data_IF_100514816935
#
_entry.id   IF_100514816935
#
_cell.length_a   1.000
_cell.length_b   1.000
_cell.length_c   1.000
_cell.angle_alpha   90.00
_cell.angle_beta   90.00
_cell.angle_gamma   90.00
#
_symmetry.space_group_name_H-M   'P 1'
#
loop_
_entity.id
_entity.type
_entity.pdbx_description
1 polymer ?
#
# COMPACT_ATOMS: atom_id res chain seq x y z
N UNK A 1 -15.66 -9.87 -14.65
CA UNK A 1 -14.76 -10.83 -14.01
C UNK A 1 -15.36 -11.75 -13.00
N UNK A 2 -14.91 -12.66 -12.34
CA UNK A 2 -16.16 -13.16 -11.30
C UNK A 2 -15.56 -12.67 -10.12
N UNK A 3 -17.12 -12.32 -8.92
CA UNK A 3 -17.12 -12.12 -7.88
C UNK A 3 -16.01 -12.34 -7.16
N UNK A 4 -15.74 -13.50 -6.97
CA UNK A 4 -14.47 -14.31 -5.87
C UNK A 4 -13.19 -13.77 -6.34
N UNK A 5 -12.83 -12.64 -7.54
CA UNK A 5 -11.25 -12.50 -8.03
C UNK A 5 -11.60 -10.61 -7.35
N UNK A 6 -12.83 -10.48 -7.93
CA UNK A 6 -13.17 -8.92 -7.34
C UNK A 6 -12.92 -9.29 -5.59
N UNK A 7 -13.48 -9.54 -4.85
CA UNK A 7 -13.15 -10.07 -3.49
C UNK A 7 -11.67 -10.17 -3.23
N UNK A 8 -10.63 -10.92 -3.76
CA UNK A 8 -9.71 -10.90 -4.03
C UNK A 8 -8.67 -9.93 -4.33
N UNK A 9 -9.15 -9.59 -4.66
CA UNK A 9 -8.41 -8.00 -5.46
C UNK A 9 -8.33 -7.00 -4.08
N UNK A 10 -9.73 -6.68 -3.72
CA UNK A 10 -10.21 -5.72 -2.39
C UNK A 10 -9.43 -6.40 -1.41
N UNK A 11 -9.25 -7.44 -1.52
CA UNK A 11 -8.46 -7.90 -0.01
C UNK A 11 -7.28 -7.56 -0.45
N UNK A 12 -6.66 -7.80 -1.45
CA UNK A 12 -5.17 -7.44 -1.55
C UNK A 12 -4.61 -5.98 -1.35
N UNK A 13 -5.53 -5.44 -1.92
CA UNK A 13 -5.85 -3.94 -1.70
C UNK A 13 -5.48 -3.30 -0.70
N UNK A 14 -6.62 -3.65 0.34
CA UNK A 14 -6.90 -3.49 2.02
C UNK A 14 -5.27 -4.00 2.80
N UNK A 15 -5.13 -5.09 2.24
CA UNK A 15 -4.06 -5.65 3.05
C UNK A 15 -2.66 -4.78 2.78
N UNK A 16 -2.11 -4.08 1.48
CA UNK A 16 -1.22 -3.45 0.81
C UNK A 16 -1.62 -2.24 1.39
N UNK A 17 -2.34 -1.08 1.21
CA UNK A 17 -2.58 -0.08 2.34
C UNK A 17 -2.75 -0.17 3.49
N UNK A 18 -2.40 -1.25 4.47
CA UNK A 18 -2.30 -1.25 6.04
C UNK A 18 -0.74 -1.40 6.02
N UNK A 19 -0.26 -2.29 4.79
CA UNK A 19 1.59 -2.13 5.11
C UNK A 19 2.11 -0.99 4.48
N UNK A 20 1.69 0.15 3.96
CA UNK A 20 1.64 1.23 3.94
C UNK A 20 1.80 2.23 4.66
N UNK A 21 0.62 1.90 5.71
CA UNK A 21 0.48 2.77 7.04
C UNK A 21 1.96 2.47 7.65
N UNK A 22 1.63 1.18 8.13
CA UNK A 22 2.70 0.42 8.66
C UNK A 22 4.10 1.04 8.68
N UNK A 23 4.34 0.75 7.16
CA UNK A 23 5.94 1.58 6.89
C UNK A 23 6.25 2.81 7.06
N UNK A 24 5.60 3.52 6.93
CA UNK A 24 5.38 5.36 6.73
C UNK A 24 4.81 5.28 8.33
N UNK A 25 4.50 4.72 9.36
CA UNK A 25 4.45 4.59 10.78
C UNK A 25 5.96 4.81 11.44
N UNK A 26 6.45 3.48 10.84
CA UNK A 26 8.05 2.85 11.22
C UNK A 26 9.14 3.81 10.72
N UNK A 27 8.97 4.63 9.44
CA UNK A 27 9.23 5.43 9.08
C UNK A 27 9.43 7.15 10.06
N UNK A 28 8.43 7.07 10.81
CA UNK A 28 8.79 8.64 11.12
C UNK A 28 8.76 8.04 13.02
N UNK A 29 8.86 7.58 13.14
CA UNK A 29 9.68 6.59 14.92
C UNK A 29 11.03 6.77 14.16
N UNK A 30 11.50 6.12 12.94
CA UNK A 30 12.91 6.12 12.62
C UNK A 30 13.76 7.59 12.64
N UNK A 31 12.82 8.44 12.05
CA UNK A 31 13.09 9.84 11.69
C UNK A 31 12.98 10.34 13.23
N UNK A 32 12.52 10.05 14.30
CA UNK A 32 12.48 10.91 15.36
C UNK A 32 13.43 10.24 16.41
N UNK A 33 13.72 9.21 16.36
CA UNK A 33 15.05 8.53 16.89
C UNK A 33 16.33 9.00 16.22
N UNK A 34 16.10 9.73 15.01
CA UNK A 34 17.32 10.11 14.07
C UNK A 34 18.01 9.12 13.48
N UNK A 35 17.49 8.52 13.18
CA UNK A 35 18.02 6.74 12.29
C UNK A 35 17.34 7.21 10.57
N UNK A 36 18.05 8.13 10.34
CA UNK A 36 18.09 9.12 8.81
C UNK A 36 17.97 7.78 7.92
N UNK A 37 18.44 7.00 7.80
CA UNK A 37 19.21 5.93 6.87
C UNK A 37 17.63 4.85 7.01
N UNK A 38 17.46 4.66 7.94
CA UNK A 38 16.11 3.44 8.13
C UNK A 38 15.02 4.40 7.36
N UNK A 39 14.93 5.71 8.26
CA UNK A 39 13.45 6.59 7.85
C UNK A 39 13.65 6.61 6.29
N UNK A 40 14.53 6.89 5.53
CA UNK A 40 14.44 6.78 4.74
C UNK A 40 14.19 5.50 3.48
N UNK A 41 14.63 4.74 3.39
CA UNK A 41 14.67 3.18 3.40
C UNK A 41 13.42 2.76 3.37
N UNK A 42 12.55 2.91 4.45
CA UNK A 42 10.74 2.62 5.42
C UNK A 42 9.63 3.47 4.51
N UNK A 43 10.26 4.78 4.08
CA UNK A 43 9.10 5.62 3.23
C UNK A 43 9.43 5.08 2.01
N UNK A 44 10.60 5.13 1.31
CA UNK A 44 10.55 4.67 -0.11
C UNK A 44 10.13 3.07 -0.84
N UNK A 45 9.95 2.14 0.33
CA UNK A 45 9.26 0.67 0.12
C UNK A 45 7.91 1.03 0.40
N UNK A 46 7.19 1.89 1.52
CA UNK A 46 6.04 2.29 1.63
C UNK A 46 5.39 2.76 0.32
N UNK A 47 6.06 3.88 -0.26
CA UNK A 47 5.92 5.18 -1.68
C UNK A 47 5.23 3.67 -3.00
N UNK A 48 6.67 2.33 -2.90
CA UNK A 48 6.19 1.48 -3.98
C UNK A 48 5.44 0.63 -3.82
N UNK A 49 5.29 0.19 -2.55
CA UNK A 49 3.99 -0.70 -2.21
C UNK A 49 2.13 0.43 -2.32
N UNK A 50 2.81 1.67 -2.32
CA UNK A 50 1.35 2.52 -2.25
C UNK A 50 1.17 2.66 -4.13
N UNK A 51 1.84 2.96 -4.66
CA UNK A 51 1.50 2.83 -6.23
C UNK A 51 0.96 1.43 -6.63
N UNK A 52 1.67 0.33 -6.09
CA UNK A 52 0.65 -0.83 -6.46
C UNK A 52 -0.66 -0.69 -5.84
N UNK A 53 -1.15 -0.62 -4.95
CA UNK A 53 -2.31 0.11 -3.85
C UNK A 53 -3.38 0.76 -4.88
N UNK A 54 -2.33 2.25 -5.48
CA UNK A 54 -3.26 2.50 -6.66
C UNK A 54 -3.86 1.71 -8.02
N UNK A 55 -2.29 0.54 -8.16
CA UNK A 55 -3.11 0.32 -9.63
C UNK A 55 -4.28 -1.09 -9.34
N UNK A 56 -4.36 -1.27 -8.29
CA UNK A 56 -5.12 -2.56 -7.77
C UNK A 56 -6.60 -1.14 -7.63
N UNK A 57 -6.83 -0.50 -6.85
CA UNK A 57 -7.78 0.07 -6.83
C UNK A 57 -8.46 0.98 -8.14
N UNK A 58 -7.27 0.83 -9.26
CA UNK A 58 -7.80 1.54 -10.55
C UNK A 58 -8.46 0.12 -11.16
N UNK A 59 -7.68 -0.89 -11.21
CA UNK A 59 -8.65 -2.24 -11.58
C UNK A 59 -9.66 -2.53 -11.62
N UNK A 60 -10.20 -2.24 -9.89
CA UNK A 60 -11.18 -2.89 -8.97
C UNK A 60 -12.19 -1.87 -9.71
N UNK A 61 -11.71 -0.23 -10.02
CA UNK A 61 -13.29 0.14 -10.20
C UNK A 61 -13.65 0.13 -11.50
N UNK A 62 -11.96 -0.34 -12.38
CA UNK A 62 -12.98 -0.19 -14.09
C UNK A 62 -13.87 -1.63 -13.77
N UNK A 63 -13.66 -2.74 -13.22
CA UNK A 63 -14.59 -3.56 -12.88
C UNK A 63 -15.71 -3.50 -12.43
N UNK A 64 -15.84 -2.91 -11.30
CA UNK A 64 -17.63 -2.23 -11.31
C UNK A 64 -17.81 -1.44 -12.00
N UNK A 65 -17.41 -0.50 -12.93
CA UNK A 65 -18.04 0.12 -13.92
C UNK A 65 -18.73 -0.35 -15.20
N UNK A 66 -17.90 -1.86 -15.12
CA UNK A 66 -18.41 -2.64 -16.38
C UNK A 66 -19.90 -3.30 -16.24
#
# INVERSE_FOLDING_TARGET
MKQATIEALELAYLQLRRLCEDLYSASEIALDNDDFDDAVFLQSQADKLFEEAINLEYIISEQEAQ
#
